data_IF_985737481063
#
_entry.id   IF_985737481063
#
_cell.length_a   1.000
_cell.length_b   1.000
_cell.length_c   1.000
_cell.angle_alpha   90.00
_cell.angle_beta   90.00
_cell.angle_gamma   90.00
#
_symmetry.space_group_name_H-M   'P 1'
#
loop_
_entity.id
_entity.type
_entity.pdbx_description
1 polymer ?
#
# COMPACT_ATOMS: atom_id res chain seq x y z
N UNK A 1 27.78 6.90 -9.68
CA UNK A 1 26.45 6.13 -8.73
C UNK A 1 25.60 6.97 -8.72
N UNK A 2 24.50 5.89 -8.92
CA UNK A 2 23.03 6.45 -9.05
C UNK A 2 22.25 6.14 -7.88
N UNK A 3 21.79 6.99 -7.27
CA UNK A 3 21.08 6.63 -6.05
C UNK A 3 19.74 6.28 -5.77
N UNK A 4 19.20 5.49 -5.33
CA UNK A 4 17.53 5.41 -5.82
C UNK A 4 17.04 5.02 -4.80
N UNK A 5 16.26 6.24 -4.55
CA UNK A 5 15.58 6.39 -3.22
C UNK A 5 14.45 5.30 -2.47
N UNK A 6 14.52 4.51 -1.62
CA UNK A 6 13.19 3.70 -0.90
C UNK A 6 13.28 3.93 0.34
N UNK A 7 11.97 3.61 0.72
CA UNK A 7 10.91 3.04 -0.12
C UNK A 7 10.01 3.76 -1.10
N UNK A 8 9.83 2.79 -1.85
CA UNK A 8 9.20 3.90 -3.14
C UNK A 8 7.45 4.25 -2.74
N UNK A 9 7.06 3.97 -2.25
CA UNK A 9 5.52 4.19 -1.49
C UNK A 9 5.33 3.48 -0.40
N UNK A 10 4.27 4.19 0.72
CA UNK A 10 3.59 3.76 1.63
C UNK A 10 2.37 3.38 1.67
N UNK A 11 2.00 2.61 2.38
CA UNK A 11 0.40 2.11 2.41
C UNK A 11 0.06 1.75 3.93
N UNK A 12 -1.60 1.10 4.21
CA UNK A 12 -1.75 1.20 5.95
C UNK A 12 -1.06 -0.12 6.12
N UNK A 13 -0.98 -0.27 7.27
CA UNK A 13 -0.59 -1.48 8.01
C UNK A 13 -0.17 -1.82 9.04
N UNK A 14 -0.59 -1.15 10.04
CA UNK A 14 -0.85 -1.50 11.32
C UNK A 14 -2.40 -1.84 11.52
N UNK A 15 -2.85 -2.80 12.41
CA UNK A 15 -4.22 -3.16 12.56
C UNK A 15 -5.00 -3.15 11.14
N UNK A 16 -4.49 -3.92 10.65
CA UNK A 16 -5.16 -4.37 9.39
C UNK A 16 -5.72 -5.63 9.63
N UNK A 17 -7.27 -5.43 9.40
CA UNK A 17 -8.27 -6.89 9.33
C UNK A 17 -8.05 -7.46 8.26
N UNK A 18 -7.38 -9.02 8.91
CA UNK A 18 -7.84 -9.42 7.23
C UNK A 18 -7.80 -11.06 8.13
N UNK A 19 -8.07 -12.23 6.96
CA UNK A 19 -8.38 -13.34 6.72
C UNK A 19 -7.45 -14.13 7.44
N UNK A 20 -7.44 -15.26 8.18
CA UNK A 20 -6.51 -15.75 8.87
C UNK A 20 -6.90 -17.51 9.02
N UNK A 21 -6.25 -17.85 9.15
CA UNK A 21 -5.85 -19.13 9.12
C UNK A 21 -6.54 -19.83 10.53
N UNK A 22 -7.30 -21.13 10.48
CA UNK A 22 -8.01 -21.73 11.72
C UNK A 22 -6.89 -22.70 11.95
N UNK A 23 -6.34 -23.04 11.43
CA UNK A 23 -5.40 -24.06 12.04
C UNK A 23 -3.84 -23.83 12.61
N UNK A 24 -3.93 -22.28 12.87
CA UNK A 24 -2.79 -21.77 14.12
C UNK A 24 -3.85 -20.78 15.44
N UNK A 25 -3.66 -20.78 16.68
CA UNK A 25 -4.46 -19.98 17.19
C UNK A 25 -3.67 -18.38 16.91
N UNK A 26 -4.74 -17.56 17.44
CA UNK A 26 -4.82 -16.06 17.30
C UNK A 26 -3.05 -15.32 17.49
N UNK A 27 -2.89 -15.84 18.54
CA UNK A 27 -1.39 -15.46 19.37
C UNK A 27 0.15 -16.67 18.66
N UNK A 28 -0.58 -18.05 18.36
CA UNK A 28 0.31 -18.63 18.16
C UNK A 28 1.16 -19.52 19.67
N UNK A 29 0.77 -18.65 20.70
CA UNK A 29 1.07 -19.41 21.66
C UNK A 29 0.63 -20.68 22.02
N UNK A 30 1.57 -21.21 22.86
CA UNK A 30 1.14 -22.58 23.57
C UNK A 30 -0.05 -22.96 24.84
N UNK A 31 -1.27 -23.04 24.16
CA UNK A 31 -1.89 -23.16 25.30
C UNK A 31 -3.50 -21.87 24.70
N UNK A 32 -3.37 -21.50 23.69
CA UNK A 32 -4.08 -20.27 23.42
C UNK A 32 -5.05 -21.55 22.08
N UNK A 33 -6.59 -21.12 22.50
CA UNK A 33 -7.40 -21.59 21.95
C UNK A 33 -8.43 -21.20 21.06
N UNK A 34 -8.04 -20.00 20.97
CA UNK A 34 -8.43 -18.42 20.27
C UNK A 34 -8.48 -19.06 18.72
N UNK A 35 -9.62 -19.19 17.93
CA UNK A 35 -8.90 -19.24 16.60
C UNK A 35 -10.43 -18.33 16.40
N UNK A 36 -10.09 -17.87 14.48
CA UNK A 36 -10.99 -16.97 14.17
C UNK A 36 -10.64 -16.92 12.16
N UNK A 37 -11.74 -16.71 12.19
CA UNK A 37 -11.72 -16.62 10.33
C UNK A 37 -10.59 -15.24 10.19
N UNK A 38 -11.00 -13.92 10.76
CA UNK A 38 -10.39 -13.07 10.54
C UNK A 38 -9.46 -12.41 11.76
N UNK A 39 -8.15 -11.65 11.62
CA UNK A 39 -7.20 -11.44 12.57
C UNK A 39 -6.67 -9.39 12.14
N UNK A 40 -6.36 -9.16 13.21
CA UNK A 40 -5.49 -7.85 13.42
C UNK A 40 -4.32 -7.82 13.46
N UNK A 41 -3.85 -7.53 11.80
CA UNK A 41 -2.35 -7.69 11.97
C UNK A 41 -1.21 -6.02 11.83
N UNK A 42 -0.28 -6.27 12.01
CA UNK A 42 0.36 -4.99 11.77
C UNK A 42 2.14 -5.20 11.25
N UNK A 43 2.50 -4.61 10.01
CA UNK A 43 3.71 -4.85 9.78
C UNK A 43 3.62 -4.50 8.19
N UNK A 44 4.87 -4.22 7.38
CA UNK A 44 4.87 -4.34 6.13
C UNK A 44 4.50 -5.24 5.41
N UNK A 45 4.30 -6.55 5.83
CA UNK A 45 3.77 -7.82 5.18
C UNK A 45 2.34 -7.16 4.69
N UNK A 46 1.65 -6.23 6.12
CA UNK A 46 0.29 -6.11 5.35
C UNK A 46 -0.36 -4.47 4.66
N UNK A 47 1.09 -3.92 4.47
CA UNK A 47 1.44 -2.90 3.36
C UNK A 47 1.36 -3.35 2.02
N UNK A 48 2.33 -4.07 1.80
CA UNK A 48 2.32 -5.13 0.51
C UNK A 48 1.30 -5.63 -0.10
N UNK A 49 0.48 -6.10 0.13
CA UNK A 49 -0.75 -6.89 -0.51
C UNK A 49 -1.57 -5.62 -0.99
N UNK A 50 -1.94 -4.40 0.03
CA UNK A 50 -2.83 -3.27 -0.69
C UNK A 50 -1.93 -2.79 -1.58
N UNK A 51 -1.07 -2.34 -1.56
CA UNK A 51 -0.05 -1.64 -2.85
C UNK A 51 -0.12 -3.27 -4.49
N UNK A 52 -0.13 -4.14 -4.14
CA UNK A 52 -0.28 -5.15 -5.08
C UNK A 52 -1.48 -5.10 -5.60
N UNK A 53 -2.53 -4.80 -4.60
CA UNK A 53 -3.89 -4.77 -5.16
C UNK A 53 -4.31 -3.53 -6.01
N UNK A 54 -3.52 -2.49 -5.74
CA UNK A 54 -3.87 -1.52 -6.74
C UNK A 54 -2.88 -1.48 -7.76
N UNK A 55 -1.87 -2.04 -8.18
CA UNK A 55 -0.95 -2.34 -9.01
C UNK A 55 -1.55 -3.22 -10.10
N UNK A 56 -2.91 -4.47 -9.70
CA UNK A 56 -3.47 -5.37 -9.85
C UNK A 56 -4.62 -4.59 -10.62
N UNK A 57 -5.02 -3.11 -9.96
CA UNK A 57 -6.53 -2.66 -10.51
C UNK A 57 -6.15 -1.97 -11.48
N UNK A 58 -4.70 -1.51 -11.17
CA UNK A 58 -4.22 -0.64 -12.87
C UNK A 58 -3.96 -1.23 -14.01
N UNK A 59 -3.41 -2.77 -13.72
CA UNK A 59 -3.26 -3.81 -14.87
C UNK A 59 -4.24 -4.27 -15.25
N UNK A 60 -5.80 -4.11 -14.58
CA UNK A 60 -7.01 -4.64 -15.34
C UNK A 60 -7.47 -3.99 -16.53
N UNK A 61 -6.99 -2.47 -16.25
CA UNK A 61 -7.55 -1.38 -17.09
C UNK A 61 -6.38 -0.90 -18.39
N UNK A 62 -4.85 -1.40 -17.98
CA UNK A 62 -3.63 -1.53 -18.65
C UNK A 62 -3.52 -2.77 -18.75
N UNK A 63 -3.90 -3.98 -19.34
CA UNK A 63 -3.62 -5.15 -19.54
C UNK A 63 -2.14 -5.36 -20.15
N UNK A 64 -1.29 -4.32 -21.11
CA UNK A 64 -0.32 -4.81 -21.98
C UNK A 64 0.35 -3.72 -21.38
N UNK A 65 0.65 -2.74 -20.18
CA UNK A 65 1.73 -2.41 -19.71
C UNK A 65 2.42 -2.98 -18.61
N UNK A 66 4.30 -2.70 -19.10
CA UNK A 66 4.99 -3.33 -17.84
C UNK A 66 5.14 -2.99 -16.90
N UNK A 67 5.82 -3.73 -15.65
CA UNK A 67 5.86 -3.18 -14.25
C UNK A 67 6.24 -1.86 -13.99
N UNK A 68 6.71 -0.95 -15.20
CA UNK A 68 7.45 0.38 -14.90
C UNK A 68 6.65 1.29 -15.00
N UNK A 69 5.47 1.77 -16.07
CA UNK A 69 4.66 2.10 -15.93
C UNK A 69 3.37 2.07 -15.22
N UNK A 70 3.50 1.18 -14.58
CA UNK A 70 2.54 0.43 -13.31
C UNK A 70 2.97 1.13 -11.96
N UNK A 71 4.08 1.50 -11.86
CA UNK A 71 5.06 1.86 -10.86
C UNK A 71 4.72 3.19 -10.70
N UNK A 72 5.28 4.01 -12.02
CA UNK A 72 4.98 4.79 -12.40
C UNK A 72 4.19 5.80 -11.58
N UNK A 73 3.00 5.58 -12.48
CA UNK A 73 1.54 5.49 -12.15
C UNK A 73 1.20 5.90 -10.14
N UNK A 74 1.56 4.67 -10.23
CA UNK A 74 1.33 4.69 -8.71
C UNK A 74 1.90 5.59 -7.82
N UNK A 75 3.08 6.05 -7.69
CA UNK A 75 4.21 7.09 -7.23
C UNK A 75 3.82 8.52 -7.59
N UNK A 76 3.48 9.00 -8.56
CA UNK A 76 3.03 9.76 -9.23
C UNK A 76 2.10 10.40 -8.82
N UNK A 77 0.98 9.39 -8.40
CA UNK A 77 -0.76 9.74 -7.50
C UNK A 77 -0.62 9.77 -6.59
N UNK A 78 0.41 8.97 -5.82
CA UNK A 78 0.52 9.11 -4.32
C UNK A 78 0.50 10.30 -3.60
N UNK A 79 -0.70 10.39 -2.63
CA UNK A 79 -0.70 11.64 -2.02
C UNK A 79 0.73 12.06 -0.30
N UNK A 80 1.09 13.27 -0.92
CA UNK A 80 2.18 13.70 0.26
C UNK A 80 1.98 13.69 1.21
N UNK A 81 2.45 13.00 2.05
CA UNK A 81 1.63 12.78 3.74
C UNK A 81 3.11 13.47 4.21
N UNK A 82 2.95 14.88 4.07
CA UNK A 82 3.82 15.61 5.06
C UNK A 82 3.28 15.57 6.77
N UNK A 83 4.30 15.27 7.47
CA UNK A 83 4.13 15.12 8.97
C UNK A 83 4.79 16.71 9.45
N UNK A 84 3.57 17.62 9.44
CA UNK A 84 3.96 18.51 10.25
C UNK A 84 5.16 19.27 10.13
N UNK A 85 5.14 20.39 9.02
CA UNK A 85 5.14 21.35 8.97
C UNK A 85 4.02 22.31 8.32
N UNK A 86 3.24 23.02 8.82
CA UNK A 86 1.96 23.32 8.02
C UNK A 86 2.84 24.82 7.40
N UNK A 87 3.15 24.25 6.09
CA UNK A 87 3.29 25.57 5.18
C UNK A 87 2.05 25.36 4.35
N UNK A 88 1.06 26.21 4.10
CA UNK A 88 0.33 26.91 3.24
C UNK A 88 1.21 27.27 2.08
N UNK A 89 1.40 26.29 1.26
CA UNK A 89 1.70 26.57 -0.23
C UNK A 89 0.25 25.86 -1.28
N UNK A 90 -0.30 25.99 -1.41
CA UNK A 90 -0.57 26.51 -3.20
C UNK A 90 0.34 25.49 -3.86
N UNK A 91 -0.05 24.96 -4.24
CA UNK A 91 -0.71 24.44 -5.69
C UNK A 91 -1.91 23.41 -5.86
N UNK A 92 -2.73 24.12 -5.25
CA UNK A 92 -4.22 23.17 -6.17
C UNK A 92 -4.11 23.84 -7.51
N UNK A 93 -4.62 22.80 -8.53
CA UNK A 93 -5.03 23.16 -9.65
C UNK A 93 -4.45 23.00 -11.61
N UNK A 94 -3.18 23.05 -11.39
CA UNK A 94 -2.99 22.49 -12.89
C UNK A 94 -1.92 21.69 -13.18
N UNK A 95 -2.25 20.46 -12.51
CA UNK A 95 -1.81 19.15 -13.29
C UNK A 95 -2.58 18.05 -13.56
N UNK A 96 -3.97 17.95 -13.72
CA UNK A 96 -4.73 17.07 -13.93
C UNK A 96 -5.20 16.80 -15.10
N UNK A 97 -4.11 17.38 -16.34
CA UNK A 97 -4.39 17.17 -17.85
C UNK A 97 -2.98 16.83 -18.14
N UNK A 98 -2.73 15.49 -18.21
CA UNK A 98 -1.97 14.54 -18.86
C UNK A 98 -1.67 12.77 -18.90
N UNK A 99 -3.26 12.40 -18.85
CA UNK A 99 -3.02 11.10 -18.89
C UNK A 99 -4.35 10.69 -19.40
N UNK A 100 -4.02 11.28 -20.92
CA UNK A 100 -4.91 10.71 -22.13
C UNK A 100 -4.13 10.31 -23.08
#
# INVERSE_FOLDING_TARGET
MMYLMQPDVAAPSIDILASYTLRDSLTGLKGDTQFSEFTLMSGTSMACPHVAGVAAYVKSFHPHWSPAPIRSAIITTCEIKLERYTVNLILRNEMFQLVA
#
